data_IF_818303873000
#
_entry.id   IF_818303873000
#
_cell.length_a   1.000
_cell.length_b   1.000
_cell.length_c   1.000
_cell.angle_alpha   90.00
_cell.angle_beta   90.00
_cell.angle_gamma   90.00
#
_symmetry.space_group_name_H-M   'P 1'
#
loop_
_entity.id
_entity.type
_entity.pdbx_description
1 polymer ?
#
# COMPACT_ATOMS: atom_id res chain seq x y z
N UNK A 1 -47.23 -7.11 -32.14
CA UNK A 1 -46.64 -6.63 -31.05
C UNK A 1 -47.51 -5.51 -30.15
N UNK A 2 -47.25 -6.27 -29.29
CA UNK A 2 -47.44 -5.50 -27.62
C UNK A 2 -46.59 -4.81 -27.22
N UNK A 3 -46.38 -4.28 -26.70
CA UNK A 3 -45.47 -2.97 -26.38
C UNK A 3 -45.21 -3.20 -24.77
N UNK A 4 -43.94 -3.57 -24.24
CA UNK A 4 -43.62 -3.60 -23.09
C UNK A 4 -44.04 -3.13 -21.55
N UNK A 5 -43.79 -3.33 -20.88
CA UNK A 5 -42.81 -3.08 -19.38
C UNK A 5 -42.60 -4.69 -18.38
N UNK A 6 -41.40 -4.53 -17.85
CA UNK A 6 -40.96 -5.23 -16.93
C UNK A 6 -40.30 -4.22 -15.99
N UNK A 7 -41.00 -4.73 -14.50
CA UNK A 7 -41.37 -4.38 -13.06
C UNK A 7 -40.07 -4.58 -12.94
N UNK A 8 -38.59 -4.49 -12.71
CA UNK A 8 -37.62 -4.81 -12.31
C UNK A 8 -38.01 -4.53 -10.85
N UNK A 9 -38.31 -4.68 -9.72
CA UNK A 9 -38.32 -4.91 -8.52
C UNK A 9 -37.79 -5.99 -7.71
N UNK A 10 -36.49 -4.47 -6.83
CA UNK A 10 -35.53 -5.83 -6.70
C UNK A 10 -34.01 -4.87 -6.45
N UNK A 11 -33.66 -3.89 -5.87
CA UNK A 11 -32.07 -2.94 -5.89
C UNK A 11 -31.65 -3.69 -5.21
N UNK A 12 -30.70 -4.77 -6.01
CA UNK A 12 -29.42 -5.36 -5.30
C UNK A 12 -28.55 -4.40 -4.00
N UNK A 13 -29.14 -4.53 -2.78
CA UNK A 13 -28.41 -3.90 -1.32
C UNK A 13 -27.08 -4.40 -1.74
N UNK A 14 -26.12 -3.34 -3.01
CA UNK A 14 -24.63 -3.60 -2.37
C UNK A 14 -24.48 -3.94 -1.28
N UNK A 15 -23.66 -4.98 -0.84
CA UNK A 15 -23.44 -5.42 0.66
C UNK A 15 -21.91 -3.67 1.30
N UNK A 16 -21.69 -3.99 2.61
CA UNK A 16 -20.78 -3.17 3.63
C UNK A 16 -20.01 -2.84 2.11
N UNK A 17 -20.09 -1.59 1.90
CA UNK A 17 -19.03 -0.31 1.75
C UNK A 17 -17.54 -0.94 2.50
N UNK A 18 -16.81 -1.94 1.86
CA UNK A 18 -15.32 -2.21 2.30
C UNK A 18 -14.57 -0.88 2.17
N UNK A 19 -14.34 -0.09 3.54
CA UNK A 19 -13.75 1.01 3.25
C UNK A 19 -12.72 0.44 3.76
N UNK A 20 -11.57 0.33 2.92
CA UNK A 20 -10.33 0.22 3.55
C UNK A 20 -9.44 1.54 3.42
N UNK A 21 -8.92 1.80 4.83
CA UNK A 21 -8.13 2.90 5.13
C UNK A 21 -6.61 2.47 4.81
N UNK A 22 -5.48 3.29 4.13
CA UNK A 22 -4.37 3.27 4.02
C UNK A 22 -3.68 2.70 5.30
N UNK A 23 -3.00 1.52 5.47
CA UNK A 23 -2.52 1.11 6.87
C UNK A 23 -1.13 1.77 6.90
N UNK A 24 -1.15 2.88 6.83
CA UNK A 24 0.46 3.67 6.62
C UNK A 24 2.01 3.04 7.31
N UNK A 25 1.45 2.71 8.61
CA UNK A 25 2.51 2.27 10.09
C UNK A 25 2.77 0.42 9.33
N UNK A 26 2.00 -0.27 8.57
CA UNK A 26 1.96 -1.63 8.16
C UNK A 26 2.76 -1.43 6.98
N UNK A 27 2.49 -0.53 6.22
CA UNK A 27 3.66 0.09 4.72
C UNK A 27 4.81 0.57 5.29
N UNK A 28 5.15 1.23 6.37
CA UNK A 28 6.16 2.39 6.67
C UNK A 28 7.10 0.72 6.88
N UNK A 29 6.21 -0.34 8.01
CA UNK A 29 7.67 -1.36 8.74
C UNK A 29 7.61 -2.12 7.21
N UNK A 30 6.75 -2.19 5.55
CA UNK A 30 7.14 -3.37 5.23
C UNK A 30 8.47 -2.83 4.48
N UNK A 31 8.74 -1.30 3.95
CA UNK A 31 9.55 -0.93 3.50
C UNK A 31 10.65 -0.57 4.71
N UNK A 32 10.76 -0.45 5.49
CA UNK A 32 11.69 -0.26 6.59
C UNK A 32 12.31 -2.18 6.04
N UNK A 33 11.35 -3.22 6.53
CA UNK A 33 11.72 -5.02 6.43
C UNK A 33 12.56 -4.99 5.31
N UNK A 34 12.06 -4.72 4.06
CA UNK A 34 13.01 -4.64 2.69
C UNK A 34 14.08 -4.15 2.68
N UNK A 35 14.13 -2.64 3.37
CA UNK A 35 15.30 -2.26 3.26
C UNK A 35 16.64 -2.74 3.90
N UNK A 36 15.82 -3.35 5.27
CA UNK A 36 16.59 -4.01 6.34
C UNK A 36 17.22 -5.54 5.67
N UNK A 37 16.47 -5.75 4.73
CA UNK A 37 16.51 -7.42 3.90
C UNK A 37 17.82 -7.22 2.79
N UNK A 38 17.59 -6.12 2.58
CA UNK A 38 19.02 -5.45 1.54
C UNK A 38 20.01 -4.95 2.26
N UNK A 39 20.45 -5.14 3.76
CA UNK A 39 21.42 -4.57 4.17
C UNK A 39 21.04 -3.09 4.40
N UNK A 40 20.27 -2.55 5.12
CA UNK A 40 19.92 -1.43 4.97
C UNK A 40 19.74 -0.36 4.05
N UNK A 41 19.78 -0.26 2.75
CA UNK A 41 19.21 0.81 1.40
C UNK A 41 18.83 -0.64 0.44
N UNK A 42 17.73 0.18 0.04
CA UNK A 42 16.66 -0.67 -1.11
C UNK A 42 16.45 0.28 -2.63
N UNK A 43 16.49 0.31 -3.52
CA UNK A 43 15.66 1.13 -4.98
C UNK A 43 14.48 1.23 -4.84
N UNK A 44 13.69 1.99 -4.97
CA UNK A 44 12.71 2.45 -4.63
C UNK A 44 11.46 1.80 -5.53
N UNK A 45 11.87 1.71 -7.27
CA UNK A 45 11.09 0.48 -7.63
C UNK A 45 10.98 -0.83 -7.41
N UNK A 46 12.26 -1.69 -6.98
CA UNK A 46 12.68 -2.97 -6.11
C UNK A 46 11.39 -3.07 -5.05
N UNK A 47 11.34 -1.78 -4.24
CA UNK A 47 10.94 -1.92 -2.92
C UNK A 47 9.16 -1.88 -3.17
N UNK A 48 8.77 -1.19 -4.03
CA UNK A 48 7.74 -0.96 -4.38
C UNK A 48 6.70 -2.57 -5.02
N UNK A 49 7.30 -3.09 -6.06
CA UNK A 49 7.17 -3.96 -6.40
C UNK A 49 7.12 -5.57 -5.73
N UNK A 50 7.90 -5.22 -4.48
CA UNK A 50 8.00 -5.91 -3.24
C UNK A 50 6.36 -5.79 -2.46
N UNK A 51 6.40 -4.34 -2.34
CA UNK A 51 4.97 -4.22 -1.81
C UNK A 51 3.49 -5.08 -2.61
N UNK A 52 3.69 -5.14 -3.63
CA UNK A 52 2.65 -4.94 -4.59
C UNK A 52 2.63 -6.47 -4.43
N UNK A 53 3.28 -7.28 -4.88
CA UNK A 53 3.41 -9.12 -4.80
C UNK A 53 2.98 -9.02 -3.38
N UNK A 54 3.36 -8.65 -2.02
CA UNK A 54 3.02 -9.12 -0.91
C UNK A 54 1.86 -8.91 -0.21
N UNK A 55 1.30 -7.69 -0.43
CA UNK A 55 -0.35 -7.50 -0.93
C UNK A 55 -1.17 -8.51 -1.55
N UNK A 56 -0.73 -8.54 -3.00
CA UNK A 56 -1.32 -9.51 -3.66
C UNK A 56 -1.23 -11.01 -3.01
N UNK A 57 -0.07 -11.33 -2.87
CA UNK A 57 -0.12 -13.14 -1.79
C UNK A 57 -1.16 -12.54 -0.53
N UNK A 58 -1.10 -12.01 0.37
CA UNK A 58 -1.76 -11.67 1.72
C UNK A 58 -3.41 -11.66 0.83
N UNK A 59 -3.58 -10.94 0.12
CA UNK A 59 -5.16 -11.05 -0.30
C UNK A 59 -5.62 -12.64 -0.92
N UNK A 60 -4.65 -12.76 -1.65
CA UNK A 60 -4.97 -14.38 -2.29
C UNK A 60 -5.38 -15.53 -1.11
N UNK A 61 -4.70 -15.23 -0.07
CA UNK A 61 -4.32 -16.16 1.17
C UNK A 61 -5.54 -15.94 2.06
N UNK A 62 -5.64 -14.55 2.39
CA UNK A 62 -6.63 -14.28 3.66
C UNK A 62 -7.66 -12.95 3.17
N UNK A 63 -7.55 -13.06 2.32
CA UNK A 63 -8.96 -12.25 1.52
C UNK A 63 -9.04 -10.70 1.33
N UNK A 64 -7.92 -9.82 2.00
CA UNK A 64 -6.98 -8.74 2.72
C UNK A 64 -5.90 -8.79 2.17
N UNK A 65 -5.41 -7.09 1.87
CA UNK A 65 -3.81 -6.98 1.42
C UNK A 65 -3.64 -6.26 2.97
N UNK A 66 -2.05 -6.13 3.13
CA UNK A 66 -1.51 -5.60 3.63
C UNK A 66 -1.31 -4.29 4.21
N UNK A 67 -1.17 -3.81 3.38
CA UNK A 67 -1.05 -2.04 3.15
C UNK A 67 -1.90 -1.28 3.16
N UNK A 68 -3.35 -1.74 2.25
CA UNK A 68 -4.48 -1.42 1.81
C UNK A 68 -4.02 -0.15 1.23
N UNK A 69 -3.15 -0.53 0.34
CA UNK A 69 -2.68 0.94 -0.55
C UNK A 69 -3.43 0.88 -2.10
N UNK A 70 -3.59 2.10 -2.85
CA UNK A 70 -4.36 2.49 -3.95
C UNK A 70 -3.04 2.19 -4.91
N UNK A 71 -3.49 1.63 -5.92
CA UNK A 71 -2.38 0.35 -7.11
C UNK A 71 -3.36 1.30 -8.08
N UNK A 72 -1.87 2.30 -8.86
CA UNK A 72 -2.21 2.69 -10.19
C UNK A 72 -0.95 2.30 -11.24
N UNK A 73 -2.00 2.00 -12.57
CA UNK A 73 -1.49 1.42 -14.09
C UNK A 73 -0.41 2.65 -14.09
N UNK A 74 1.13 2.29 -14.12
CA UNK A 74 2.11 3.20 -14.77
C UNK A 74 2.91 2.20 -15.51
N UNK A 75 3.93 3.09 -15.93
CA UNK A 75 4.90 2.38 -16.88
C UNK A 75 5.18 1.32 -17.41
N UNK A 76 6.00 0.88 -15.62
CA UNK A 76 6.93 -0.15 -15.39
C UNK A 76 5.82 -0.98 -14.37
N UNK A 77 4.31 -1.06 -14.84
CA UNK A 77 3.36 -1.82 -14.34
C UNK A 77 2.77 -1.03 -13.55
N UNK A 78 1.88 -1.89 -12.05
CA UNK A 78 1.30 -1.32 -10.95
C UNK A 78 1.97 -0.46 -10.00
N UNK A 79 1.42 0.13 -9.21
CA UNK A 79 2.09 1.07 -8.37
C UNK A 79 1.26 1.23 -6.98
N UNK A 80 2.33 0.75 -5.71
CA UNK A 80 1.10 1.19 -4.34
C UNK A 80 1.29 2.67 -4.45
N UNK A 81 0.29 3.75 -4.90
CA UNK A 81 0.91 5.13 -4.75
C UNK A 81 1.21 5.84 -3.27
N UNK A 82 0.56 5.23 -2.23
CA UNK A 82 0.85 5.89 -0.78
C UNK A 82 2.56 5.29 -0.06
N UNK A 83 2.66 3.99 -0.72
CA UNK A 83 3.76 3.03 -0.44
C UNK A 83 4.97 4.07 -1.29
N UNK A 84 4.59 5.05 -2.21
CA UNK A 84 5.65 5.39 -2.67
C UNK A 84 5.84 6.96 -2.18
N UNK A 85 5.07 7.32 -1.80
CA UNK A 85 4.57 8.64 -1.25
C UNK A 85 5.86 8.60 0.16
N UNK A 86 5.63 7.14 0.66
CA UNK A 86 6.25 6.95 1.98
C UNK A 86 7.90 7.22 1.29
N UNK A 87 8.25 6.36 0.63
CA UNK A 87 9.86 5.93 0.46
C UNK A 87 10.11 6.79 -0.33
N UNK A 88 9.60 8.21 -0.56
CA UNK A 88 10.15 9.46 -1.34
C UNK A 88 9.72 10.53 -0.12
N UNK A 89 9.05 10.34 1.07
CA UNK A 89 8.86 11.20 1.56
C UNK A 89 8.22 12.53 1.12
N UNK A 90 7.22 12.22 0.12
CA UNK A 90 6.57 13.09 -0.74
C UNK A 90 5.67 14.46 0.12
N UNK A 91 5.95 15.44 -0.64
CA UNK A 91 4.51 16.36 -0.12
C UNK A 91 3.16 16.02 -0.05
N UNK A 92 2.46 14.65 -0.52
CA UNK A 92 1.28 14.26 -0.39
C UNK A 92 1.37 13.95 0.75
N UNK A 93 1.85 13.43 1.66
CA UNK A 93 2.26 12.64 3.08
C UNK A 93 1.39 13.43 3.66
N UNK A 94 0.21 12.56 4.73
CA UNK A 94 -0.11 13.83 6.41
C UNK A 94 0.75 13.80 6.65
N UNK A 95 0.60 14.89 8.09
CA UNK A 95 1.54 14.35 8.97
C UNK A 95 1.97 13.22 9.86
N UNK A 96 0.89 12.61 10.35
CA UNK A 96 0.74 11.63 10.66
C UNK A 96 1.70 10.55 10.03
N UNK A 97 1.85 10.23 9.03
CA UNK A 97 2.41 9.08 8.16
C UNK A 97 3.53 9.34 8.39
N UNK A 98 4.35 10.77 7.62
CA UNK A 98 5.41 11.26 7.64
C UNK A 98 5.82 11.14 8.93
N UNK A 99 5.31 11.70 10.04
CA UNK A 99 5.93 11.83 11.65
C UNK A 99 6.47 10.16 11.61
N UNK A 100 5.62 9.17 11.76
CA UNK A 100 6.14 7.94 11.56
C UNK A 100 6.96 7.61 10.69
N UNK A 101 6.75 7.99 8.91
CA UNK A 101 7.79 7.35 8.22
C UNK A 101 9.14 7.54 8.63
N UNK A 102 9.65 8.87 8.97
CA UNK A 102 10.90 9.38 9.27
C UNK A 102 11.58 8.85 10.09
N UNK A 103 10.89 8.14 11.42
CA UNK A 103 11.51 7.20 12.35
C UNK A 103 12.36 6.09 12.06
N UNK A 104 11.64 5.46 10.52
CA UNK A 104 12.04 4.25 9.88
C UNK A 104 12.85 4.33 8.54
N UNK A 105 12.27 5.33 7.85
CA UNK A 105 12.63 5.55 6.31
C UNK A 105 13.95 6.94 6.19
N UNK A 106 14.55 7.00 5.46
CA UNK A 106 15.15 7.97 4.84
C UNK A 106 15.40 7.82 3.27
N UNK A 107 14.57 9.02 2.59
CA UNK A 107 15.10 9.47 0.95
C UNK A 107 16.22 9.56 1.11
N UNK A 108 16.28 8.41 -0.66
CA UNK A 108 17.68 8.71 -1.18
C UNK A 108 17.26 9.14 -2.92
N UNK A 109 17.99 9.73 -3.24
CA UNK A 109 17.63 9.66 -4.96
C UNK A 109 16.55 8.87 -5.72
N UNK A 110 17.32 7.44 -6.11
CA UNK A 110 16.37 6.55 -6.30
C UNK A 110 16.41 5.11 -5.63
N UNK A 111 16.65 5.57 -4.15
CA UNK A 111 16.88 4.45 -3.05
C UNK A 111 16.00 5.26 -2.17
N UNK A 112 15.74 4.44 -0.77
CA UNK A 112 15.50 4.87 0.27
C UNK A 112 16.46 4.39 1.84
N UNK A 113 16.75 4.57 2.67
CA UNK A 113 17.40 4.06 4.11
C UNK A 113 16.49 3.35 4.95
N UNK A 114 17.00 2.57 5.61
CA UNK A 114 16.20 1.96 6.55
C UNK A 114 17.51 2.89 7.93
N UNK A 115 16.16 3.15 8.83
CA UNK A 115 16.75 4.34 10.05
C UNK A 115 16.90 4.11 11.23
N UNK A 116 15.46 2.80 11.54
CA UNK A 116 15.31 1.96 12.48
C UNK A 116 14.96 1.24 12.55
N UNK A 117 15.36 -0.21 13.96
CA UNK A 117 14.72 -1.21 13.62
C UNK A 117 13.03 -1.59 13.36
N UNK A 118 13.01 -2.33 12.88
CA UNK A 118 11.28 -3.13 12.67
C UNK A 118 10.33 -3.37 13.58
N UNK A 119 9.14 -2.67 13.51
CA UNK A 119 8.49 -2.47 14.77
C UNK A 119 7.56 -3.84 14.32
N UNK A 120 7.95 -5.13 15.03
CA UNK A 120 6.84 -5.98 14.54
C UNK A 120 5.69 -6.42 15.29
N UNK A 121 5.26 -5.33 16.04
CA UNK A 121 4.31 -4.98 16.55
C UNK A 121 3.15 -4.78 15.46
N UNK A 122 3.62 -4.18 14.21
CA UNK A 122 2.78 -3.44 13.08
C UNK A 122 2.76 -4.69 12.27
N UNK A 123 3.34 -5.64 12.45
CA UNK A 123 2.68 -6.79 11.31
C UNK A 123 1.56 -7.91 12.03
N UNK A 124 1.51 -7.82 13.50
CA UNK A 124 0.17 -8.41 14.21
C UNK A 124 -1.52 -7.81 13.86
#
# INVERSE_FOLDING_TARGET
MPSFSPVFHGIVKFGNSMNLTFAHRKATQALNFFARKETGRINKLKALKLVFFADRCHLRRYGRPITNDRYLAMNYGPVASSCKDLAEMSEFLGSEERAYAEQYLAPDRHDYLSVGEIDEREFS
#
